data_IF_259853231313
#
_entry.id   IF_259853231313
#
_cell.length_a   1.000
_cell.length_b   1.000
_cell.length_c   1.000
_cell.angle_alpha   90.00
_cell.angle_beta   90.00
_cell.angle_gamma   90.00
#
_symmetry.space_group_name_H-M   'P 1'
#
loop_
_entity.id
_entity.type
_entity.pdbx_description
1 polymer ?
#
# COMPACT_ATOMS: atom_id res chain seq x y z
N UNK A 1 -67.73 -64.10 -11.60
CA UNK A 1 -69.46 -64.41 -10.86
C UNK A 1 -69.12 -63.79 -9.47
N UNK A 2 -69.95 -62.58 -9.04
CA UNK A 2 -70.32 -61.79 -7.84
C UNK A 2 -69.38 -62.33 -6.89
N UNK A 3 -68.67 -61.09 -6.17
CA UNK A 3 -69.55 -60.10 -5.02
C UNK A 3 -68.71 -60.49 -3.78
N UNK A 4 -68.24 -60.29 -2.29
CA UNK A 4 -68.59 -59.48 -2.23
C UNK A 4 -67.79 -58.79 -0.80
N UNK A 5 -67.73 -57.28 -0.41
CA UNK A 5 -67.14 -56.47 0.68
C UNK A 5 -67.22 -57.12 2.32
N UNK A 6 -66.40 -57.12 2.60
CA UNK A 6 -66.22 -56.02 4.09
C UNK A 6 -65.04 -55.74 4.50
N UNK A 7 -64.48 -54.73 5.07
CA UNK A 7 -63.69 -54.16 6.07
C UNK A 7 -63.39 -54.56 7.06
N UNK A 8 -62.24 -54.27 7.49
CA UNK A 8 -61.70 -53.81 8.97
C UNK A 8 -60.08 -52.81 8.63
N UNK A 9 -60.17 -51.80 9.39
CA UNK A 9 -59.61 -51.01 9.90
C UNK A 9 -58.15 -51.41 10.25
N UNK A 10 -57.39 -50.25 10.67
CA UNK A 10 -56.58 -49.83 11.36
C UNK A 10 -54.81 -50.38 10.63
N UNK A 11 -53.89 -49.51 10.02
CA UNK A 11 -53.14 -48.15 10.61
C UNK A 11 -52.09 -48.28 10.86
N UNK A 12 -51.40 -48.21 10.24
CA UNK A 12 -49.63 -47.34 10.06
C UNK A 12 -48.95 -48.23 11.61
N UNK A 13 -48.36 -49.34 11.03
CA UNK A 13 -46.70 -50.16 11.30
C UNK A 13 -45.53 -49.73 10.39
N UNK A 14 -45.87 -48.54 9.38
CA UNK A 14 -44.92 -48.58 8.26
C UNK A 14 -43.94 -46.99 7.92
N UNK A 15 -44.98 -45.93 8.61
CA UNK A 15 -44.04 -44.58 8.99
C UNK A 15 -43.14 -44.20 9.94
N UNK A 16 -43.11 -44.97 11.40
CA UNK A 16 -42.31 -44.22 12.25
C UNK A 16 -40.80 -45.16 12.57
N UNK A 17 -40.58 -45.75 11.50
CA UNK A 17 -38.91 -45.92 11.24
C UNK A 17 -38.14 -44.79 10.44
N UNK A 18 -38.57 -44.35 9.60
CA UNK A 18 -38.44 -43.57 8.66
C UNK A 18 -37.88 -41.76 8.88
N UNK A 19 -38.44 -41.14 10.48
CA UNK A 19 -38.32 -39.88 10.58
C UNK A 19 -37.18 -39.89 11.72
N UNK A 20 -36.13 -41.16 11.85
CA UNK A 20 -35.54 -40.73 13.29
C UNK A 20 -34.03 -40.70 12.47
N UNK A 21 -34.15 -40.78 11.45
CA UNK A 21 -32.55 -40.57 10.48
C UNK A 21 -33.07 -39.43 9.67
N UNK A 22 -33.48 -38.36 9.90
CA UNK A 22 -33.93 -37.12 8.51
C UNK A 22 -34.12 -35.90 9.86
N UNK A 23 -33.07 -36.28 11.02
CA UNK A 23 -33.26 -34.80 11.95
C UNK A 23 -32.19 -34.45 12.79
N UNK A 24 -30.46 -34.81 11.83
CA UNK A 24 -29.47 -34.88 12.35
C UNK A 24 -28.05 -34.65 10.79
N UNK A 25 -28.77 -33.86 10.17
CA UNK A 25 -27.94 -32.65 9.36
C UNK A 25 -28.33 -31.60 8.97
N UNK A 26 -28.71 -30.66 10.52
CA UNK A 26 -28.45 -29.04 10.79
C UNK A 26 -26.72 -29.34 10.70
N UNK A 27 -25.86 -28.97 9.30
CA UNK A 27 -25.08 -28.43 9.49
C UNK A 27 -24.78 -27.08 10.00
N UNK A 28 -24.08 -27.49 11.40
CA UNK A 28 -23.77 -26.34 11.80
C UNK A 28 -22.60 -26.34 11.11
N UNK A 29 -22.74 -25.12 9.93
CA UNK A 29 -21.68 -24.16 9.32
C UNK A 29 -21.33 -23.30 10.50
N UNK A 30 -19.91 -24.27 10.65
CA UNK A 30 -19.30 -22.77 12.00
C UNK A 30 -19.40 -21.64 11.09
N UNK A 31 -19.98 -20.46 10.83
CA UNK A 31 -19.81 -19.72 10.46
C UNK A 31 -18.38 -19.08 11.36
N UNK A 32 -17.18 -19.24 10.48
CA UNK A 32 -15.93 -18.65 10.50
C UNK A 32 -16.22 -17.42 10.45
N UNK A 33 -15.57 -16.34 11.53
CA UNK A 33 -16.03 -15.00 10.98
C UNK A 33 -15.36 -14.81 10.00
N UNK A 34 -15.97 -14.20 8.89
CA UNK A 34 -15.66 -13.64 8.00
C UNK A 34 -14.12 -13.12 8.00
N UNK A 35 -12.71 -12.67 7.69
CA UNK A 35 -12.03 -12.29 7.65
C UNK A 35 -11.88 -10.60 7.88
N UNK A 36 -11.31 -9.97 8.75
CA UNK A 36 -11.65 -8.66 8.62
C UNK A 36 -10.66 -8.19 7.46
N UNK A 37 -10.97 -6.98 7.02
CA UNK A 37 -9.63 -6.25 6.19
C UNK A 37 -8.52 -6.09 7.13
N UNK A 38 -8.39 -6.09 8.17
CA UNK A 38 -6.94 -6.47 8.51
C UNK A 38 -6.47 -7.44 9.05
N UNK A 39 -6.68 -8.45 8.85
CA UNK A 39 -6.79 -10.08 9.07
C UNK A 39 -6.54 -9.81 7.66
N UNK A 40 -6.82 -9.70 6.42
CA UNK A 40 -6.52 -9.97 5.26
C UNK A 40 -5.60 -9.18 4.79
N UNK A 41 -4.88 -8.16 5.20
CA UNK A 41 -3.80 -6.82 5.09
C UNK A 41 -2.65 -8.35 5.89
N UNK A 42 -2.54 -8.43 6.81
CA UNK A 42 -1.82 -9.46 7.84
C UNK A 42 -0.90 -10.35 6.84
N UNK A 43 -2.07 -10.81 6.45
CA UNK A 43 -2.03 -12.12 5.58
C UNK A 43 -0.89 -12.16 4.17
N UNK A 44 -1.77 -11.03 3.40
CA UNK A 44 -1.15 -10.38 2.73
C UNK A 44 0.41 -10.49 2.75
N UNK A 45 1.02 -9.60 4.24
CA UNK A 45 2.20 -9.29 4.55
C UNK A 45 2.91 -10.14 4.73
N UNK A 46 2.26 -10.90 5.41
CA UNK A 46 3.00 -12.69 5.59
C UNK A 46 3.57 -13.04 4.28
N UNK A 47 2.59 -12.87 3.32
CA UNK A 47 2.74 -13.25 1.62
C UNK A 47 4.19 -12.91 0.86
N UNK A 48 4.84 -11.64 1.18
CA UNK A 48 5.58 -11.24 0.39
C UNK A 48 6.91 -11.89 0.80
N UNK A 49 7.46 -12.42 -0.07
CA UNK A 49 8.36 -13.75 -0.53
C UNK A 49 9.74 -12.80 -0.57
N UNK A 50 10.77 -13.01 0.25
CA UNK A 50 11.86 -12.41 -0.01
C UNK A 50 12.90 -13.25 -1.16
N UNK A 51 12.11 -14.57 -1.76
CA UNK A 51 13.04 -15.31 -2.94
C UNK A 51 12.48 -14.26 -3.93
N UNK A 52 11.37 -13.86 -4.68
CA UNK A 52 10.51 -13.08 -5.38
C UNK A 52 11.49 -11.53 -5.21
N UNK A 53 12.02 -10.77 -4.16
CA UNK A 53 12.44 -9.90 -4.26
C UNK A 53 14.17 -10.36 -4.40
N UNK A 54 14.95 -11.25 -4.43
CA UNK A 54 16.08 -11.41 -4.38
C UNK A 54 15.89 -11.80 -6.11
N UNK A 55 14.88 -12.43 -6.52
CA UNK A 55 15.01 -12.74 -8.18
C UNK A 55 15.23 -11.60 -8.99
N UNK A 56 13.38 -10.55 -8.46
CA UNK A 56 13.70 -9.20 -9.31
C UNK A 56 15.05 -8.46 -9.55
N UNK A 57 15.71 -8.22 -7.93
CA UNK A 57 16.86 -7.45 -7.47
C UNK A 57 18.16 -7.79 -9.15
N UNK A 58 17.95 -9.42 -9.14
CA UNK A 58 19.01 -9.91 -9.70
C UNK A 58 19.45 -9.71 -11.36
N UNK A 59 17.46 -9.98 -11.08
CA UNK A 59 17.42 -9.33 -13.24
C UNK A 59 18.09 -8.06 -13.60
N UNK A 60 17.68 -7.28 -12.27
CA UNK A 60 17.41 -5.71 -12.78
C UNK A 60 18.75 -5.31 -13.18
N UNK A 61 19.84 -5.73 -11.75
CA UNK A 61 21.15 -5.66 -12.02
C UNK A 61 21.76 -6.16 -12.75
N UNK A 62 21.36 -7.31 -13.15
CA UNK A 62 22.47 -7.99 -14.52
C UNK A 62 22.39 -7.37 -16.03
N UNK A 63 20.69 -6.55 -15.62
CA UNK A 63 20.82 -5.76 -17.20
C UNK A 63 20.68 -6.37 -18.60
N UNK A 64 19.92 -7.68 -18.63
CA UNK A 64 20.70 -8.48 -19.88
C UNK A 64 21.83 -8.72 -19.86
N UNK A 65 22.76 -8.76 -18.95
CA UNK A 65 23.97 -8.67 -19.34
C UNK A 65 25.26 -7.82 -19.56
N UNK A 66 24.09 -6.57 -19.04
CA UNK A 66 25.31 -5.24 -19.32
C UNK A 66 25.30 -4.78 -17.92
N UNK A 67 25.11 -5.45 -17.28
CA UNK A 67 24.99 -4.70 -15.64
C UNK A 67 25.32 -3.14 -14.89
N UNK A 68 24.13 -2.85 -15.81
CA UNK A 68 23.76 -0.88 -15.95
C UNK A 68 22.73 -0.86 -16.86
N UNK A 69 22.13 0.10 -16.49
CA UNK A 69 20.52 0.77 -16.52
C UNK A 69 20.81 2.16 -16.71
N UNK A 70 21.75 2.70 -16.94
CA UNK A 70 21.75 4.09 -17.47
C UNK A 70 21.04 4.04 -18.48
N UNK A 71 20.38 5.12 -18.99
CA UNK A 71 19.55 6.06 -19.53
C UNK A 71 20.26 5.79 -21.20
N UNK A 72 19.43 5.51 -22.06
CA UNK A 72 19.86 5.39 -23.74
C UNK A 72 20.95 4.26 -23.98
N UNK A 73 21.03 3.24 -22.88
CA UNK A 73 22.35 1.94 -23.03
C UNK A 73 21.03 1.00 -23.17
N UNK A 74 21.80 -0.19 -23.64
CA UNK A 74 21.25 -1.40 -23.71
C UNK A 74 20.48 -2.05 -22.47
N UNK A 75 21.37 -2.06 -21.55
CA UNK A 75 21.25 -2.31 -20.59
C UNK A 75 19.76 -1.99 -19.77
N UNK A 76 19.63 -0.51 -20.33
CA UNK A 76 18.33 0.12 -19.84
C UNK A 76 17.12 -0.05 -21.15
N UNK A 77 17.33 -0.70 -21.89
CA UNK A 77 16.49 -1.02 -22.89
C UNK A 77 16.34 -2.80 -22.41
N UNK A 78 16.72 -3.64 -21.68
CA UNK A 78 16.62 -4.76 -21.36
C UNK A 78 15.83 -4.86 -19.81
N UNK A 79 15.77 -3.85 -18.87
CA UNK A 79 15.33 -3.37 -17.93
C UNK A 79 13.82 -3.06 -18.14
N UNK A 80 13.54 -2.39 -18.84
CA UNK A 80 12.59 -1.47 -19.61
C UNK A 80 11.66 -3.14 -20.51
N UNK A 81 12.33 -3.71 -20.94
CA UNK A 81 11.54 -5.02 -21.27
C UNK A 81 11.21 -6.26 -20.55
N UNK A 82 12.37 -6.17 -19.57
CA UNK A 82 11.80 -7.05 -18.56
C UNK A 82 10.49 -6.67 -17.70
N UNK A 83 10.33 -5.21 -17.39
CA UNK A 83 9.29 -4.33 -16.61
C UNK A 83 8.24 -4.65 -17.10
N UNK A 84 7.92 -4.11 -18.37
CA UNK A 84 6.92 -4.83 -19.45
C UNK A 84 6.49 -5.74 -19.04
N UNK A 85 7.43 -6.74 -19.70
CA UNK A 85 6.81 -7.85 -19.90
C UNK A 85 6.57 -8.69 -18.57
N UNK A 86 7.22 -8.45 -17.34
CA UNK A 86 7.08 -8.73 -15.94
C UNK A 86 5.28 -8.57 -15.97
N UNK A 87 5.05 -7.12 -16.01
CA UNK A 87 3.69 -6.76 -15.78
C UNK A 87 2.84 -7.69 -16.65
N UNK A 88 2.69 -7.87 -18.25
CA UNK A 88 2.28 -8.23 -18.99
C UNK A 88 1.35 -9.96 -18.74
N UNK A 89 2.78 -10.49 -18.03
CA UNK A 89 2.36 -11.45 -17.98
C UNK A 89 1.85 -11.66 -15.90
N UNK A 90 2.08 -10.98 -15.41
CA UNK A 90 1.21 -10.81 -13.95
C UNK A 90 0.00 -10.89 -13.94
N UNK A 91 -0.78 -12.29 -13.87
CA UNK A 91 -2.25 -11.84 -13.44
C UNK A 91 -3.08 -11.10 -13.11
N UNK A 92 -4.30 -11.29 -13.35
CA UNK A 92 -4.99 -10.29 -12.31
C UNK A 92 -5.13 -8.90 -12.35
N UNK A 93 -3.77 -8.14 -12.86
CA UNK A 93 -3.90 -6.71 -13.43
C UNK A 93 -5.15 -6.33 -14.30
N UNK A 94 -5.54 -5.42 -14.27
CA UNK A 94 -6.79 -4.41 -14.99
C UNK A 94 -6.57 -3.93 -16.20
N UNK A 95 -5.15 -3.63 -15.91
CA UNK A 95 -3.98 -2.93 -17.33
C UNK A 95 -3.04 -3.07 -17.15
N UNK A 96 -2.21 -2.59 -18.23
CA UNK A 96 -0.89 -2.85 -18.70
C UNK A 96 -0.64 -1.43 -19.18
N UNK A 97 -0.07 -0.48 -19.47
CA UNK A 97 0.31 0.58 -20.32
C UNK A 97 1.58 1.05 -20.24
N UNK A 98 1.90 1.40 -21.14
CA UNK A 98 3.67 1.95 -21.60
C UNK A 98 3.38 3.42 -22.01
N UNK A 99 3.51 4.52 -20.98
CA UNK A 99 3.86 5.75 -21.50
C UNK A 99 4.89 6.38 -22.05
N UNK A 100 4.94 7.04 -23.14
CA UNK A 100 6.41 7.42 -23.55
C UNK A 100 6.62 8.91 -23.51
N UNK A 101 7.35 9.06 -23.51
CA UNK A 101 8.08 10.45 -23.11
C UNK A 101 9.39 10.81 -24.31
N UNK A 102 9.87 12.01 -24.33
CA UNK A 102 11.45 12.57 -24.61
C UNK A 102 12.24 13.58 -23.64
N UNK A 103 13.48 13.16 -23.12
CA UNK A 103 14.33 14.23 -22.86
C UNK A 103 14.54 15.09 -23.93
N UNK A 104 13.81 16.29 -23.86
CA UNK A 104 14.25 17.18 -24.78
C UNK A 104 15.72 17.77 -24.30
N UNK A 105 16.07 17.59 -23.01
CA UNK A 105 17.02 18.57 -22.69
C UNK A 105 18.35 17.36 -23.24
N UNK A 106 18.37 16.64 -23.83
CA UNK A 106 19.68 15.61 -24.37
C UNK A 106 20.23 15.94 -25.78
N UNK A 107 21.02 15.31 -25.52
CA UNK A 107 21.97 15.63 -26.90
C UNK A 107 21.69 14.92 -27.84
N UNK A 108 21.81 15.35 -29.29
CA UNK A 108 21.86 14.44 -30.41
C UNK A 108 22.66 13.48 -30.78
N UNK A 109 22.13 11.93 -30.79
CA UNK A 109 20.44 11.93 -31.14
C UNK A 109 19.89 11.50 -30.15
N UNK A 110 19.96 11.39 -28.85
CA UNK A 110 19.50 10.64 -27.80
C UNK A 110 18.34 11.94 -27.63
N UNK A 111 17.75 12.61 -27.86
CA UNK A 111 16.81 14.24 -28.00
C UNK A 111 15.39 13.80 -28.50
N UNK A 112 15.88 12.71 -30.04
CA UNK A 112 14.60 11.98 -30.60
C UNK A 112 14.14 10.98 -30.11
N UNK A 113 15.16 10.12 -29.49
CA UNK A 113 15.01 8.84 -28.76
C UNK A 113 13.97 8.96 -27.85
N UNK A 114 12.78 8.18 -27.57
CA UNK A 114 11.54 7.96 -26.80
C UNK A 114 12.05 7.31 -25.34
N UNK A 115 11.52 7.48 -24.47
CA UNK A 115 11.98 6.88 -23.05
C UNK A 115 10.71 6.49 -22.59
N UNK A 116 10.62 5.12 -21.69
CA UNK A 116 9.19 5.39 -21.35
C UNK A 116 9.03 5.16 -20.21
N UNK A 117 7.59 5.18 -19.04
CA UNK A 117 7.38 4.87 -18.08
C UNK A 117 6.62 3.49 -17.89
N UNK A 118 6.41 2.83 -17.25
CA UNK A 118 5.87 1.39 -17.26
C UNK A 118 4.87 1.08 -16.37
N UNK A 119 3.06 1.27 -16.56
CA UNK A 119 2.09 1.23 -15.66
C UNK A 119 1.37 0.41 -15.48
N UNK A 120 1.27 -0.41 -14.30
CA UNK A 120 0.30 -1.66 -14.38
C UNK A 120 -0.67 -1.01 -12.97
N UNK A 121 -2.20 -1.37 -13.51
CA UNK A 121 -3.60 -0.77 -12.72
C UNK A 121 -4.00 -2.36 -12.13
N UNK A 122 -4.57 -1.95 -10.71
CA UNK A 122 -5.30 -2.96 -10.81
C UNK A 122 -6.60 -1.75 -10.19
N UNK A 123 -7.58 -2.00 -11.00
CA UNK A 123 -8.86 -0.88 -10.99
C UNK A 123 -9.88 -0.92 -9.43
N UNK A 124 -10.26 0.21 -8.76
CA UNK A 124 -11.16 0.28 -7.92
C UNK A 124 -12.17 -0.59 -8.19
N UNK A 125 -13.19 -0.97 -7.53
CA UNK A 125 -14.28 -1.59 -7.38
C UNK A 125 -15.20 -0.34 -6.72
N UNK A 126 -15.29 0.54 -5.83
CA UNK A 126 -15.93 1.49 -5.58
C UNK A 126 -15.79 2.71 -5.52
N UNK A 127 -14.95 3.10 -5.81
CA UNK A 127 -14.16 4.46 -6.58
C UNK A 127 -13.02 4.45 -7.54
N UNK A 128 -13.28 3.56 -8.63
CA UNK A 128 -12.73 3.76 -9.90
C UNK A 128 -11.69 4.73 -10.00
N UNK A 129 -12.38 6.08 -9.85
CA UNK A 129 -11.57 7.11 -10.17
C UNK A 129 -10.71 7.61 -9.24
N UNK A 130 -10.43 7.88 -8.20
CA UNK A 130 -9.88 7.56 -7.19
C UNK A 130 -8.34 6.92 -7.22
N UNK A 131 -7.58 7.71 -7.44
CA UNK A 131 -5.75 6.49 -7.79
C UNK A 131 -5.16 6.80 -6.31
N UNK A 132 -3.79 5.84 -5.83
CA UNK A 132 -3.59 5.61 -5.07
C UNK A 132 -2.19 5.13 -5.88
N UNK A 133 -0.72 5.84 -5.84
CA UNK A 133 0.29 5.53 -7.09
C UNK A 133 1.81 4.80 -5.95
N UNK A 134 2.13 3.45 -6.11
CA UNK A 134 2.82 3.00 -5.73
C UNK A 134 4.17 3.53 -6.98
N UNK A 135 5.36 4.07 -7.05
CA UNK A 135 6.38 4.04 -7.38
C UNK A 135 7.93 3.88 -7.42
N UNK A 136 8.51 3.45 -8.55
CA UNK A 136 9.80 3.47 -8.20
C UNK A 136 10.91 3.63 -9.65
N UNK A 137 11.47 3.94 -9.87
CA UNK A 137 12.62 4.11 -11.50
C UNK A 137 13.25 3.07 -11.67
N UNK A 138 13.51 2.98 -12.35
CA UNK A 138 14.09 1.44 -13.38
C UNK A 138 15.53 1.56 -13.64
N UNK A 139 15.96 3.21 -13.95
CA UNK A 139 16.95 3.38 -14.81
C UNK A 139 18.33 3.28 -13.25
N UNK A 140 19.67 3.54 -13.31
CA UNK A 140 20.55 3.92 -12.76
C UNK A 140 21.46 4.95 -12.86
N UNK A 141 22.59 4.87 -12.00
CA UNK A 141 23.61 6.15 -12.60
C UNK A 141 25.24 5.77 -12.04
N UNK A 142 26.17 6.20 -12.53
CA UNK A 142 27.99 6.31 -12.04
C UNK A 142 28.16 7.39 -11.83
N UNK A 143 27.14 8.77 -11.23
CA UNK A 143 27.65 10.06 -10.86
C UNK A 143 28.74 9.89 -9.87
N UNK A 144 28.72 9.24 -9.23
CA UNK A 144 29.98 8.87 -7.58
C UNK A 144 31.16 8.57 -8.35
N UNK A 145 31.53 8.00 -9.34
CA UNK A 145 32.69 7.36 -10.16
C UNK A 145 33.53 8.50 -10.37
N UNK A 146 33.20 9.28 -10.32
CA UNK A 146 34.38 10.94 -11.16
C UNK A 146 33.61 11.49 -11.89
N UNK A 147 33.55 12.72 -11.92
CA UNK A 147 33.00 13.46 -13.22
C UNK A 147 33.17 13.57 -14.51
N UNK A 148 34.81 13.53 -14.57
CA UNK A 148 35.56 13.30 -15.87
C UNK A 148 35.56 11.77 -16.41
N UNK A 149 35.00 10.47 -15.41
CA UNK A 149 34.81 9.21 -15.60
C UNK A 149 33.47 8.88 -16.21
N UNK A 150 32.80 9.85 -15.46
CA UNK A 150 30.87 10.02 -15.76
C UNK A 150 30.78 10.40 -17.05
N UNK A 151 30.98 11.53 -17.32
CA UNK A 151 31.10 12.34 -18.83
C UNK A 151 31.56 11.34 -19.78
N UNK A 152 33.16 10.45 -19.87
CA UNK A 152 33.40 9.87 -20.62
C UNK A 152 33.21 8.74 -20.93
N UNK A 153 32.56 7.94 -19.68
CA UNK A 153 32.44 6.10 -20.11
C UNK A 153 31.25 5.89 -19.60
N UNK A 154 29.94 7.08 -19.22
CA UNK A 154 28.57 6.70 -18.68
C UNK A 154 28.29 5.42 -19.51
N UNK A 155 27.95 5.26 -20.69
CA UNK A 155 27.78 4.35 -21.81
C UNK A 155 27.96 2.69 -22.01
N UNK A 156 29.24 2.48 -20.91
CA UNK A 156 29.86 1.53 -20.51
C UNK A 156 30.16 1.25 -19.43
N UNK A 157 29.75 2.16 -18.59
CA UNK A 157 30.23 1.66 -17.08
C UNK A 157 29.37 0.48 -16.73
N UNK A 158 29.57 -0.18 -16.09
CA UNK A 158 29.24 -1.48 -15.40
C UNK A 158 28.31 -1.25 -13.73
N UNK A 159 27.65 -0.27 -13.63
CA UNK A 159 27.01 0.49 -12.42
C UNK A 159 25.76 -0.56 -11.92
N UNK A 160 25.46 -1.27 -11.26
CA UNK A 160 24.54 -2.36 -11.44
C UNK A 160 23.69 -2.07 -10.64
N UNK A 161 23.69 -0.70 -9.78
CA UNK A 161 22.21 -0.16 -9.25
C UNK A 161 20.96 -1.19 -8.44
N UNK A 162 21.66 -1.87 -7.44
CA UNK A 162 21.14 -2.83 -6.86
C UNK A 162 19.90 -2.76 -5.95
N UNK A 163 20.62 -1.26 -5.31
CA UNK A 163 19.70 -0.76 -4.25
C UNK A 163 19.06 0.49 -4.84
N UNK A 164 19.84 1.23 -5.92
CA UNK A 164 19.45 2.39 -6.53
C UNK A 164 19.46 2.13 -7.91
N UNK A 165 17.92 1.87 -8.34
CA UNK A 165 16.78 1.68 -7.65
C UNK A 165 16.05 0.29 -7.88
N UNK A 166 16.97 -1.00 -8.16
CA UNK A 166 16.13 -2.05 -7.89
C UNK A 166 15.44 -2.73 -7.19
N UNK A 167 16.08 -2.25 -5.75
CA UNK A 167 15.31 -2.43 -4.54
C UNK A 167 13.83 -2.37 -4.55
N UNK A 168 13.62 -0.96 -4.96
CA UNK A 168 11.85 -0.34 -5.00
C UNK A 168 11.18 -0.61 -6.14
N UNK A 169 12.02 -0.90 -7.44
CA UNK A 169 11.27 -1.65 -8.71
C UNK A 169 11.02 -3.46 -7.89
N UNK A 170 11.68 -4.22 -7.32
CA UNK A 170 11.22 -5.42 -7.04
C UNK A 170 10.55 -5.28 -5.66
N UNK A 171 10.24 -4.49 -4.71
CA UNK A 171 9.62 -4.26 -4.28
C UNK A 171 7.95 -3.76 -4.95
N UNK A 172 8.09 -2.98 -5.63
CA UNK A 172 6.90 -2.52 -6.70
C UNK A 172 6.30 -4.18 -7.21
N UNK A 173 6.97 -4.99 -8.02
CA UNK A 173 6.14 -6.09 -8.59
C UNK A 173 5.80 -7.55 -7.44
N UNK A 174 6.56 -7.11 -6.36
CA UNK A 174 6.05 -8.18 -5.19
C UNK A 174 4.29 -7.73 -4.33
N UNK A 175 4.29 -6.19 -4.55
CA UNK A 175 3.58 -5.58 -4.02
C UNK A 175 2.45 -5.70 -4.89
N UNK A 176 2.34 -5.25 -6.26
CA UNK A 176 1.77 -6.01 -7.15
C UNK A 176 1.20 -7.39 -7.48
N UNK A 177 1.84 -8.50 -7.33
CA UNK A 177 1.83 -9.68 -7.41
C UNK A 177 0.81 -9.91 -6.39
N UNK A 178 1.12 -9.30 -5.04
CA UNK A 178 0.08 -9.69 -4.03
C UNK A 178 -1.49 -9.11 -4.13
N UNK A 179 -1.18 -7.81 -4.17
CA UNK A 179 -2.64 -6.87 -4.29
C UNK A 179 -3.74 -7.55 -5.42
N UNK A 180 -3.01 -7.87 -6.44
CA UNK A 180 -3.52 -8.78 -7.67
C UNK A 180 -4.32 -9.86 -7.23
N UNK A 181 -3.80 -10.53 -6.62
CA UNK A 181 -3.84 -12.02 -6.07
C UNK A 181 -5.62 -12.32 -5.88
N UNK A 182 -6.93 -12.70 -6.53
CA UNK A 182 -7.63 -12.69 -5.89
C UNK A 182 -8.27 -13.53 -4.72
N UNK A 183 -7.03 -14.52 -4.43
CA UNK A 183 -6.75 -15.76 -3.51
C UNK A 183 -6.93 -14.89 -1.81
N UNK A 184 -6.37 -13.66 -1.75
CA UNK A 184 -6.36 -12.84 -0.85
C UNK A 184 -7.93 -12.13 -0.62
N UNK A 185 -8.65 -12.40 -1.25
CA UNK A 185 -10.10 -11.98 -0.65
C UNK A 185 -10.29 -10.27 -0.52
N UNK A 186 -9.25 -9.78 -1.52
CA UNK A 186 -9.12 -8.59 -0.73
C UNK A 186 -9.31 -7.75 -1.92
N UNK A 187 -10.49 -6.48 -1.15
CA UNK A 187 -11.71 -6.01 -1.91
C UNK A 187 -10.83 -4.07 -2.54
N UNK A 188 -10.08 -4.20 -3.03
CA UNK A 188 -9.76 -2.68 -3.07
C UNK A 188 -10.81 -1.63 -3.74
N UNK A 189 -11.21 -0.74 -2.83
CA UNK A 189 -12.19 -0.08 -3.27
C UNK A 189 -11.62 1.00 -4.32
N UNK A 190 -10.64 1.52 -4.06
CA UNK A 190 -10.03 2.75 -4.36
C UNK A 190 -8.97 2.06 -5.86
N UNK A 191 -8.17 2.85 -7.32
CA UNK A 191 -7.84 2.31 -8.11
C UNK A 191 -5.90 2.27 -7.69
N UNK A 192 -5.89 0.96 -7.60
CA UNK A 192 -4.00 0.96 -7.24
C UNK A 192 -3.55 0.78 -8.44
N UNK A 193 -2.02 1.82 -8.86
CA UNK A 193 -1.09 2.39 -10.14
C UNK A 193 0.45 1.74 -9.55
N UNK A 194 1.07 0.83 -10.24
CA UNK A 194 2.47 0.45 -10.01
C UNK A 194 3.11 0.98 -11.31
N UNK A 195 3.87 2.20 -11.16
CA UNK A 195 4.53 2.74 -11.54
C UNK A 195 6.01 2.97 -11.65
N UNK A 196 6.67 1.81 -12.70
CA UNK A 196 8.64 1.79 -13.15
C UNK A 196 8.57 3.27 -13.62
N UNK A 197 9.11 4.29 -13.33
CA UNK A 197 9.76 5.54 -13.71
C UNK A 197 10.44 5.52 -14.69
N UNK A 198 10.80 6.16 -15.86
CA UNK A 198 12.25 6.10 -16.60
C UNK A 198 13.15 7.06 -16.59
N UNK A 199 14.46 7.26 -16.49
CA UNK A 199 15.24 8.70 -16.55
C UNK A 199 14.49 9.17 -14.94
N UNK A 200 14.76 8.47 -14.15
CA UNK A 200 14.61 9.58 -12.55
C UNK A 200 16.66 10.18 -12.31
N UNK A 201 17.55 9.45 -12.64
CA UNK A 201 18.65 9.57 -12.80
C UNK A 201 19.32 10.68 -13.44
N UNK A 202 20.06 11.82 -12.76
CA UNK A 202 20.29 12.56 -13.91
C UNK A 202 21.68 12.06 -14.57
N UNK A 203 20.99 12.05 -16.25
CA UNK A 203 21.97 11.86 -17.43
C UNK A 203 23.54 13.10 -17.64
N UNK A 204 24.20 11.89 -17.93
CA UNK A 204 25.75 13.21 -18.13
C UNK A 204 25.50 13.77 -20.13
N UNK A 205 24.44 13.06 -20.95
CA UNK A 205 23.97 13.06 -21.43
C UNK A 205 23.01 14.63 -21.94
N UNK A 206 22.75 14.98 -20.65
CA UNK A 206 21.46 16.00 -20.82
C UNK A 206 21.36 16.60 -18.98
N UNK A 207 21.01 17.51 -18.69
CA UNK A 207 20.56 17.86 -17.59
C UNK A 207 19.47 17.72 -17.03
N UNK A 208 18.83 17.70 -15.73
CA UNK A 208 18.01 17.32 -14.72
C UNK A 208 17.89 15.80 -14.59
N UNK A 209 16.76 15.47 -13.82
CA UNK A 209 16.56 14.10 -13.17
C UNK A 209 14.78 14.21 -13.18
N UNK A 210 14.47 13.13 -12.77
CA UNK A 210 13.03 12.70 -12.43
C UNK A 210 12.39 12.77 -13.46
N UNK A 211 12.80 12.69 -14.89
CA UNK A 211 12.09 13.21 -16.22
C UNK A 211 10.70 12.18 -16.51
N UNK A 212 10.91 10.55 -16.07
CA UNK A 212 10.09 10.32 -16.24
C UNK A 212 8.65 10.57 -15.46
N UNK A 213 9.16 10.71 -14.09
CA UNK A 213 8.14 11.12 -13.16
C UNK A 213 7.32 12.38 -13.48
N UNK A 214 8.20 13.73 -14.53
CA UNK A 214 8.17 14.76 -14.70
C UNK A 214 6.41 14.78 -15.64
N UNK A 215 6.69 14.06 -16.69
CA UNK A 215 6.31 13.68 -17.60
C UNK A 215 5.45 13.07 -17.23
N UNK A 216 5.02 11.82 -16.40
CA UNK A 216 3.73 11.61 -15.96
C UNK A 216 3.06 12.31 -15.15
N UNK A 217 3.38 12.64 -13.86
CA UNK A 217 2.50 13.17 -13.12
C UNK A 217 1.82 14.80 -14.25
N UNK A 218 2.44 15.54 -14.88
CA UNK A 218 2.01 16.15 -16.20
C UNK A 218 1.11 15.57 -16.57
N UNK A 219 0.59 14.53 -17.10
CA UNK A 219 -0.27 13.78 -17.96
C UNK A 219 -1.08 13.81 -16.53
N UNK A 220 -1.25 13.20 -15.75
CA UNK A 220 -2.24 13.01 -14.78
C UNK A 220 -2.64 14.18 -14.36
N UNK A 221 -1.98 15.34 -14.24
CA UNK A 221 -2.93 16.57 -13.99
C UNK A 221 -3.31 16.98 -15.31
N UNK A 222 -3.04 17.20 -16.51
CA UNK A 222 -4.06 17.30 -17.69
C UNK A 222 -5.04 16.39 -17.80
N UNK A 223 -4.78 15.34 -17.72
CA UNK A 223 -6.17 14.03 -17.58
C UNK A 223 -6.92 13.65 -16.49
N UNK A 224 -6.44 15.35 -15.95
CA UNK A 224 -7.40 14.98 -14.23
C UNK A 224 -7.81 14.39 -13.47
N UNK A 225 -6.62 13.42 -13.21
CA UNK A 225 -6.46 11.73 -12.29
C UNK A 225 -6.85 12.30 -11.12
N UNK A 226 -7.39 11.97 -10.29
CA UNK A 226 -7.91 12.20 -8.68
C UNK A 226 -6.70 11.49 -7.99
N UNK A 227 -5.54 11.57 -8.01
CA UNK A 227 -4.43 11.02 -7.30
C UNK A 227 -4.96 11.38 -5.95
N UNK A 228 -5.19 10.41 -4.65
CA UNK A 228 -5.35 10.77 -3.23
C UNK A 228 -3.71 10.93 -2.39
N UNK A 229 -2.83 9.82 -3.34
CA UNK A 229 -1.44 10.04 -2.42
C UNK A 229 -0.75 8.85 -3.30
N UNK A 230 0.57 9.25 -3.63
CA UNK A 230 1.68 8.86 -4.16
C UNK A 230 2.72 8.40 -3.30
N UNK A 231 3.69 7.39 -3.19
CA UNK A 231 4.38 6.77 -2.70
C UNK A 231 5.85 6.28 -3.32
N UNK A 232 7.19 7.03 -3.33
CA UNK A 232 7.84 6.94 -4.42
C UNK A 232 8.94 5.91 -2.86
N UNK A 233 9.37 4.79 -3.38
CA UNK A 233 9.71 3.65 -3.21
C UNK A 233 11.75 3.69 -3.75
N UNK A 234 12.44 4.11 -2.94
CA UNK A 234 13.57 4.14 -3.21
C UNK A 234 14.94 4.40 -2.65
N UNK A 235 15.70 3.67 -2.81
CA UNK A 235 17.14 2.98 -1.86
C UNK A 235 16.56 2.65 -0.89
N UNK A 236 16.37 1.07 -0.66
CA UNK A 236 15.66 0.85 0.64
C UNK A 236 16.35 -0.90 1.17
N UNK A 237 17.17 -0.74 0.74
CA UNK A 237 18.11 -1.76 1.07
C UNK A 237 19.38 -1.90 1.43
N UNK A 238 19.85 -1.10 1.61
CA UNK A 238 20.77 -0.31 2.76
C UNK A 238 21.58 0.29 4.11
N UNK A 239 21.28 -0.52 5.07
CA UNK A 239 21.59 0.02 6.16
C UNK A 239 22.05 -1.12 7.11
N UNK A 240 23.53 -1.03 7.97
CA UNK A 240 24.20 -1.97 8.69
C UNK A 240 23.83 -1.98 9.81
N UNK A 241 23.45 -1.07 10.61
CA UNK A 241 22.78 -0.17 11.95
C UNK A 241 21.86 -1.10 12.42
N UNK A 242 20.71 -0.62 11.71
CA UNK A 242 19.49 -0.85 12.37
C UNK A 242 18.31 -0.66 10.81
N UNK A 243 17.07 -1.68 11.33
CA UNK A 243 16.25 -1.38 10.10
C UNK A 243 15.52 -0.02 10.04
N UNK A 244 16.04 0.80 9.76
CA UNK A 244 15.73 2.27 9.53
C UNK A 244 14.96 2.59 8.18
N UNK A 245 14.37 3.34 8.07
CA UNK A 245 13.75 3.67 6.58
C UNK A 245 13.08 5.52 7.04
N UNK A 246 13.41 6.21 6.27
CA UNK A 246 13.09 7.94 6.28
C UNK A 246 12.06 7.73 5.32
N UNK A 247 10.85 8.54 5.88
CA UNK A 247 9.99 9.39 5.29
C UNK A 247 10.04 10.67 5.02
N UNK A 248 10.38 11.03 3.32
CA UNK A 248 10.24 12.49 3.04
C UNK A 248 8.94 12.67 3.04
N UNK A 249 8.29 14.34 3.20
CA UNK A 249 7.42 14.98 2.97
C UNK A 249 7.25 16.31 3.23
N UNK A 250 6.37 17.06 2.40
CA UNK A 250 6.22 18.47 2.27
C UNK A 250 5.04 18.36 3.63
N UNK A 251 4.60 19.69 3.60
CA UNK A 251 3.26 20.07 4.16
C UNK A 251 2.06 19.45 3.95
N UNK A 252 2.05 19.43 2.34
CA UNK A 252 0.59 19.27 2.10
C UNK A 252 0.27 17.54 2.07
N UNK A 253 1.28 16.75 2.39
CA UNK A 253 1.38 15.32 2.07
C UNK A 253 1.36 14.90 3.57
N UNK A 254 1.91 16.06 4.67
CA UNK A 254 2.03 15.34 6.21
C UNK A 254 1.13 14.29 6.56
N UNK A 255 -0.26 14.56 6.53
CA UNK A 255 -1.54 13.41 6.59
C UNK A 255 -1.31 12.03 5.63
N UNK A 256 -0.81 11.97 4.45
CA UNK A 256 -0.51 10.71 4.11
C UNK A 256 0.84 10.05 4.30
N UNK A 257 1.66 10.82 5.22
CA UNK A 257 2.99 10.67 5.50
C UNK A 257 2.76 9.96 7.04
N UNK A 258 1.69 11.04 7.74
CA UNK A 258 1.46 9.74 8.74
C UNK A 258 0.63 8.51 8.86
N UNK A 259 0.06 8.55 8.22
CA UNK A 259 -0.57 7.15 7.82
C UNK A 259 0.75 5.73 7.83
N UNK A 260 1.70 6.29 7.18
CA UNK A 260 2.99 5.31 7.28
C UNK A 260 3.41 4.91 8.42
N UNK A 261 3.75 6.57 9.39
CA UNK A 261 3.89 6.29 10.58
C UNK A 261 3.29 5.06 11.41
N UNK A 262 1.60 5.66 11.15
CA UNK A 262 0.90 4.97 12.27
C UNK A 262 0.79 2.92 11.62
N UNK A 263 1.00 2.88 10.47
CA UNK A 263 0.72 1.76 9.59
C UNK A 263 2.25 0.64 10.47
N UNK A 264 3.52 1.47 10.43
CA UNK A 264 4.71 0.69 10.99
C UNK A 264 4.57 0.55 12.67
N UNK A 265 3.38 1.16 13.15
CA UNK A 265 3.02 0.52 14.35
C UNK A 265 1.84 -0.21 14.27
N UNK A 266 1.44 -0.30 13.58
CA UNK A 266 -0.28 -1.22 13.50
C UNK A 266 0.29 -2.51 12.81
N UNK A 267 1.53 -2.64 12.22
CA UNK A 267 1.41 -3.84 11.07
C UNK A 267 2.59 -4.76 11.81
N UNK A 268 3.40 -3.89 13.14
CA UNK A 268 4.51 -4.10 14.04
C UNK A 268 5.69 -4.45 13.38
N UNK A 269 6.08 -3.75 12.32
CA UNK A 269 7.17 -3.89 10.71
C UNK A 269 8.45 -3.71 11.88
N UNK A 270 8.13 -2.91 12.91
CA UNK A 270 9.89 -2.32 13.83
C UNK A 270 10.50 -1.95 13.16
N UNK A 271 10.45 -1.23 12.32
CA UNK A 271 10.89 -0.28 11.46
C UNK A 271 11.52 1.00 12.55
N UNK A 272 12.55 1.58 12.47
CA UNK A 272 13.27 2.87 13.02
C UNK A 272 12.80 4.13 11.63
N UNK A 273 11.96 5.13 12.07
CA UNK A 273 11.63 5.96 11.09
C UNK A 273 12.47 7.60 11.67
N UNK A 274 12.31 8.24 10.76
CA UNK A 274 13.11 9.24 10.81
C UNK A 274 12.37 10.27 12.33
N UNK A 275 13.03 10.78 13.29
CA UNK A 275 12.85 12.02 14.07
C UNK A 275 13.48 12.87 13.96
N UNK A 276 13.33 14.55 13.75
CA UNK A 276 11.89 14.99 13.56
C UNK A 276 11.65 14.57 12.50
N UNK A 277 10.11 14.21 12.18
CA UNK A 277 9.42 13.49 10.81
C UNK A 277 9.55 14.19 10.15
N UNK A 278 8.80 13.81 9.04
CA UNK A 278 8.80 15.01 7.70
C UNK A 278 9.56 15.86 6.99
N UNK A 279 10.88 15.17 6.54
CA UNK A 279 12.23 16.36 6.14
C UNK A 279 11.43 16.69 4.60
N UNK A 280 11.60 17.90 3.96
CA UNK A 280 11.37 18.40 3.02
C UNK A 280 12.46 18.31 1.75
N UNK A 281 12.05 17.06 1.07
CA UNK A 281 13.23 17.68 0.50
C UNK A 281 12.55 16.84 -1.26
N UNK A 282 13.39 17.12 -2.19
CA UNK A 282 13.28 16.81 -3.96
C UNK A 282 13.98 15.97 -4.25
N UNK A 283 13.97 14.87 -3.95
CA UNK A 283 15.24 14.36 -4.19
C UNK A 283 15.12 12.90 -5.26
N UNK A 284 13.39 12.55 -5.14
CA UNK A 284 13.18 11.09 -6.46
C UNK A 284 12.14 11.56 -6.71
N UNK A 285 11.65 10.55 -7.55
CA UNK A 285 10.02 10.91 -8.50
C UNK A 285 8.98 11.50 -7.68
N UNK A 286 8.80 11.69 -6.30
CA UNK A 286 8.00 12.19 -5.57
C UNK A 286 7.55 13.76 -5.77
N UNK A 287 8.60 14.60 -6.00
CA UNK A 287 8.76 15.75 -6.21
C UNK A 287 8.19 16.32 -7.16
N UNK A 288 8.02 15.34 -8.24
CA UNK A 288 7.34 15.70 -9.39
C UNK A 288 5.59 15.84 -9.36
N UNK A 289 5.63 15.05 -8.77
CA UNK A 289 3.76 14.88 -8.30
C UNK A 289 3.16 16.08 -7.34
N UNK A 290 4.35 16.54 -6.00
CA UNK A 290 4.34 18.14 -5.55
C UNK A 290 4.24 19.27 -6.83
N UNK A 291 5.19 19.09 -7.94
CA UNK A 291 5.29 20.01 -8.87
C UNK A 291 3.95 20.55 -9.59
N UNK A 292 2.97 19.24 -9.16
CA UNK A 292 1.29 18.93 -9.89
C UNK A 292 0.73 19.11 -9.24
N UNK A 293 0.70 19.57 -7.53
CA UNK A 293 0.11 19.57 -6.51
C UNK A 293 -0.59 18.52 -6.12
N UNK A 294 -0.38 17.26 -6.26
CA UNK A 294 -0.60 15.87 -5.72
C UNK A 294 0.05 16.05 -4.42
N UNK A 295 -0.60 15.20 -3.76
CA UNK A 295 0.02 14.35 -2.69
C UNK A 295 0.98 13.13 -2.76
N UNK A 296 2.45 13.43 -2.46
CA UNK A 296 3.26 12.01 -2.70
C UNK A 296 4.50 12.60 -1.07
N UNK A 297 4.95 11.14 -1.23
CA UNK A 297 5.98 10.95 -0.29
C UNK A 297 7.01 10.28 -0.82
N UNK A 298 8.28 10.27 -0.54
CA UNK A 298 9.27 9.44 -0.58
C UNK A 298 9.79 8.86 0.69
N UNK A 299 10.05 7.64 0.36
CA UNK A 299 10.57 5.97 1.39
C UNK A 299 12.46 5.77 1.17
N UNK A 300 12.61 6.44 1.76
CA UNK A 300 14.51 6.06 1.80
C UNK A 300 15.14 6.05 2.69
N UNK A 301 16.30 5.25 2.48
CA UNK A 301 16.96 4.34 3.56
C UNK A 301 17.82 5.85 4.63
N UNK A 302 18.09 6.47 3.46
CA UNK A 302 18.82 7.66 4.17
C UNK A 302 18.38 9.31 4.19
N UNK A 303 17.84 10.38 5.19
CA UNK A 303 17.47 11.60 4.63
C UNK A 303 18.48 12.33 4.92
N UNK A 304 18.81 14.05 4.19
CA UNK A 304 19.43 14.65 5.22
C UNK A 304 19.49 14.62 6.91
N UNK A 305 20.75 14.53 7.16
CA UNK A 305 21.65 15.68 6.73
C UNK A 305 22.78 14.69 5.54
N UNK A 306 22.50 13.80 5.07
CA UNK A 306 23.08 12.53 3.95
C UNK A 306 24.84 12.01 4.91
N UNK A 307 24.79 12.09 6.16
CA UNK A 307 25.92 11.68 6.70
C UNK A 307 24.95 10.94 8.08
N UNK A 308 26.33 9.79 8.25
CA UNK A 308 26.12 8.55 9.42
C UNK A 308 25.84 8.98 10.22
N UNK A 309 24.80 8.66 10.97
CA UNK A 309 24.41 8.88 12.75
C UNK A 309 24.03 6.98 13.39
N UNK A 310 24.16 7.56 14.72
CA UNK A 310 23.66 6.09 15.16
C UNK A 310 22.12 5.65 14.58
N UNK A 311 21.79 6.45 13.81
CA UNK A 311 20.58 5.17 13.24
C UNK A 311 21.06 4.24 12.24
N UNK A 312 21.64 5.19 10.61
CA UNK A 312 21.59 4.67 9.56
C UNK A 312 23.48 4.90 9.26
N UNK A 313 24.12 4.17 8.46
CA UNK A 313 25.09 4.55 7.74
C UNK A 313 24.69 5.28 6.11
N UNK A 314 25.42 6.28 6.05
CA UNK A 314 25.11 6.62 4.40
C UNK A 314 25.44 6.10 3.45
N UNK A 315 24.93 5.58 2.30
CA UNK A 315 24.86 4.68 1.59
C UNK A 315 26.47 4.61 0.98
N UNK A 316 27.47 4.21 1.10
CA UNK A 316 28.94 4.41 0.56
C UNK A 316 28.70 3.76 -1.18
N UNK A 317 27.94 3.34 -1.48
CA UNK A 317 27.66 2.61 -3.09
C UNK A 317 27.13 3.23 -3.95
N UNK A 318 25.86 3.96 -3.55
CA UNK A 318 24.88 4.33 -4.46
C UNK A 318 25.38 5.31 -5.01
N UNK A 319 25.12 5.50 -6.55
CA UNK A 319 25.82 5.88 -7.76
C UNK A 319 27.28 5.24 -7.81
N UNK A 320 27.53 4.25 -8.06
CA UNK A 320 29.05 3.61 -7.91
C UNK A 320 29.10 2.04 -8.87
N UNK A 321 30.20 1.81 -9.01
CA UNK A 321 30.01 0.45 -9.58
C UNK A 321 30.04 -0.66 -8.30
N UNK A 322 29.72 -0.07 -7.15
CA UNK A 322 30.01 -1.24 -6.17
C UNK A 322 28.48 -1.40 -5.56
N UNK A 323 27.52 -0.77 -6.16
CA UNK A 323 26.06 -0.57 -6.17
C UNK A 323 25.48 -2.00 -6.54
N UNK A 324 25.63 -3.51 -5.40
CA UNK A 324 25.48 -4.61 -5.98
C UNK A 324 24.50 -5.70 -5.01
N UNK A 325 23.86 -6.39 -5.69
CA UNK A 325 23.04 -7.44 -4.70
C UNK A 325 24.13 -7.73 -3.01
N UNK A 326 25.27 -7.64 -3.57
CA UNK A 326 26.18 -7.51 -2.23
C UNK A 326 26.14 -7.48 -1.07
N UNK A 327 25.98 -5.72 -1.43
CA UNK A 327 25.53 -5.10 -0.30
C UNK A 327 24.14 -4.45 0.23
N UNK A 328 23.11 -5.45 -0.26
CA UNK A 328 22.15 -5.09 0.20
C UNK A 328 21.58 -6.18 1.74
N UNK A 329 20.89 -5.18 2.97
CA UNK A 329 20.46 -5.65 3.46
C UNK A 329 19.01 -6.73 3.04
N UNK A 330 18.80 -7.57 2.49
CA UNK A 330 17.35 -8.29 2.36
C UNK A 330 16.51 -8.60 3.18
N UNK A 331 16.68 -8.51 4.51
CA UNK A 331 16.37 -8.32 5.72
C UNK A 331 14.85 -7.30 5.71
N UNK A 332 15.92 -5.78 5.39
CA UNK A 332 15.40 -4.49 5.24
C UNK A 332 14.74 -4.46 3.82
N UNK A 333 15.34 -4.85 2.97
CA UNK A 333 14.07 -4.70 1.60
C UNK A 333 13.02 -5.44 1.76
N UNK A 334 13.04 -6.47 2.59
CA UNK A 334 11.52 -7.45 2.71
C UNK A 334 10.59 -6.44 3.88
N UNK A 335 11.24 -6.03 4.44
CA UNK A 335 10.63 -5.12 5.92
C UNK A 335 9.63 -4.12 5.45
N UNK A 336 10.73 -3.27 4.54
CA UNK A 336 9.96 -2.32 3.79
C UNK A 336 9.03 -2.56 3.07
N UNK A 337 9.25 -3.49 1.72
CA UNK A 337 8.15 -4.35 1.14
C UNK A 337 5.90 -4.23 1.95
N UNK A 338 6.98 -5.50 2.85
CA UNK A 338 5.94 -5.62 4.04
C UNK A 338 5.27 -4.09 4.23
N UNK A 339 5.98 -2.70 4.62
CA UNK A 339 5.67 -2.09 5.36
C UNK A 339 4.68 -1.41 4.58
N UNK A 340 5.05 -0.80 3.12
CA UNK A 340 4.44 0.11 1.89
C UNK A 340 2.95 -0.96 1.74
N UNK A 341 3.29 -2.54 1.32
CA UNK A 341 2.41 -3.77 0.98
C UNK A 341 1.25 -3.29 2.16
N UNK A 342 0.83 -3.23 3.61
CA UNK A 342 0.33 -3.27 4.47
C UNK A 342 -0.05 -1.96 4.33
N UNK A 343 0.80 -0.53 3.96
CA UNK A 343 -0.16 0.52 3.91
C UNK A 343 -0.93 1.13 2.64
N UNK A 344 -0.38 0.61 1.96
CA UNK A 344 -1.08 0.90 0.75
C UNK A 344 -2.58 0.03 0.71
N UNK A 345 -2.35 -0.77 0.89
CA UNK A 345 -3.42 -1.81 1.12
C UNK A 345 -4.17 -1.18 2.15
N UNK A 346 -4.15 -1.11 3.26
CA UNK A 346 -5.41 -0.20 4.14
C UNK A 346 -5.72 1.02 3.59
N UNK A 347 -4.88 1.90 2.80
CA UNK A 347 -5.44 2.63 2.18
C UNK A 347 -6.71 3.17 0.62
N UNK A 348 -6.33 1.69 -0.19
CA UNK A 348 -6.78 1.33 -1.19
C UNK A 348 -7.93 0.29 -0.95
N UNK A 349 -8.49 -0.14 0.62
CA UNK A 349 -9.17 -1.33 1.11
C UNK A 349 -9.62 -0.28 2.11
N UNK A 350 -10.11 0.29 2.83
CA UNK A 350 -10.42 1.05 4.59
C UNK A 350 -10.75 0.41 5.15
N UNK A 351 -9.70 -0.18 6.26
CA UNK A 351 -9.78 -1.18 7.00
C UNK A 351 -11.01 -1.00 8.42
N UNK A 352 -11.99 0.11 8.14
CA UNK A 352 -13.60 -0.09 8.02
C UNK A 352 -14.22 -0.74 7.06
N UNK A 353 -14.23 -1.80 6.98
CA UNK A 353 -15.04 -2.62 5.72
C UNK A 353 -16.25 -1.87 5.77
N UNK A 354 -16.74 -0.68 4.70
CA UNK A 354 -17.45 -0.42 4.04
C UNK A 354 -17.65 -1.02 2.45
N UNK A 355 -18.51 -2.00 3.27
CA UNK A 355 -18.47 -2.90 1.56
C UNK A 355 -19.87 -3.34 1.82
N UNK A 356 -20.71 -2.15 1.31
CA UNK A 356 -21.89 -1.81 0.44
C UNK A 356 -22.14 -0.67 -0.33
N UNK A 357 -22.15 -0.62 -1.90
CA UNK A 357 -22.56 0.12 -2.67
C UNK A 357 -22.95 1.53 -2.00
N UNK A 358 -22.94 2.78 -1.93
CA UNK A 358 -23.67 3.57 -1.70
C UNK A 358 -24.82 3.60 -2.51
N UNK A 359 -26.52 2.81 -2.53
CA UNK A 359 -27.27 3.72 -2.15
C UNK A 359 -27.33 5.19 -1.23
N UNK A 360 -28.38 6.05 -1.37
CA UNK A 360 -28.65 7.04 -0.26
C UNK A 360 -28.44 6.25 1.27
N UNK A 361 -27.74 6.94 1.81
CA UNK A 361 -27.67 6.12 3.28
C UNK A 361 -28.71 5.88 3.97
N UNK A 362 -29.58 4.97 4.25
CA UNK A 362 -30.92 4.65 4.86
C UNK A 362 -30.40 4.54 6.70
N UNK A 363 -29.39 3.83 7.10
CA UNK A 363 -29.26 3.03 7.98
C UNK A 363 -27.88 4.06 9.06
N UNK A 364 -28.29 3.97 10.18
CA UNK A 364 -27.44 4.45 11.22
C UNK A 364 -26.23 3.44 11.55
N UNK A 365 -25.05 3.34 11.40
CA UNK A 365 -23.91 2.74 11.47
C UNK A 365 -22.75 2.88 12.68
N UNK A 366 -22.23 2.39 13.50
CA UNK A 366 -20.93 2.68 14.51
C UNK A 366 -20.08 1.82 14.37
N UNK A 367 -18.86 2.22 12.77
CA UNK A 367 -17.96 1.32 12.65
C UNK A 367 -16.92 0.84 13.64
N UNK A 368 -16.23 -0.47 13.53
CA UNK A 368 -14.86 -0.32 14.41
C UNK A 368 -13.96 0.65 14.80
N UNK A 369 -13.70 0.83 15.44
CA UNK A 369 -12.79 2.06 15.97
C UNK A 369 -11.06 1.45 15.27
N UNK A 370 -10.45 2.30 14.64
CA UNK A 370 -9.16 1.83 14.13
C UNK A 370 -8.06 2.99 14.43
N UNK A 371 -6.66 2.16 14.64
CA UNK A 371 -6.64 0.79 15.03
C UNK A 371 -7.32 0.38 16.23
N UNK A 372 -7.54 -0.95 16.04
CA UNK A 372 -7.69 -1.79 17.63
C UNK A 372 -7.20 -3.41 17.14
N UNK A 373 -6.36 -3.50 18.11
CA UNK A 373 -5.65 -2.97 19.60
C UNK A 373 -5.49 -1.49 18.55
N UNK A 374 -5.17 -0.34 19.82
CA UNK A 374 -4.68 0.87 19.89
C UNK A 374 -3.44 1.25 21.07
N UNK A 375 -2.99 1.98 20.84
CA UNK A 375 -2.01 2.90 21.69
C UNK A 375 -1.93 4.38 21.49
N UNK A 376 -2.29 4.75 22.18
CA UNK A 376 -2.57 6.14 22.88
C UNK A 376 -3.93 6.48 22.25
N UNK A 377 -4.36 6.11 21.13
CA UNK A 377 -5.48 7.17 20.30
C UNK A 377 -5.93 6.15 19.32
N UNK A 378 -7.02 6.67 18.97
CA UNK A 378 -7.59 5.76 17.74
C UNK A 378 -8.74 6.38 16.85
N UNK A 379 -9.22 6.22 16.19
CA UNK A 379 -10.49 6.67 14.97
C UNK A 379 -11.14 6.00 15.16
N UNK A 380 -12.57 6.69 15.54
CA UNK A 380 -13.70 6.35 15.92
C UNK A 380 -14.97 6.91 14.55
N UNK A 381 -14.90 5.93 14.12
CA UNK A 381 -16.56 6.31 12.35
C UNK A 381 -17.66 6.14 12.81
N UNK A 382 -18.65 7.00 12.38
CA UNK A 382 -20.08 6.41 12.80
C UNK A 382 -20.82 7.23 11.37
N UNK A 383 -21.56 6.65 10.70
CA UNK A 383 -22.66 7.05 10.19
C UNK A 383 -24.31 7.58 10.43
N UNK A 384 -25.13 8.67 10.54
CA UNK A 384 -26.31 8.91 10.82
C UNK A 384 -27.31 9.27 9.44
N UNK A 385 -28.61 8.25 9.32
CA UNK A 385 -29.07 8.75 7.65
C UNK A 385 -29.83 9.77 8.51
N UNK A 386 -29.66 11.28 7.43
CA UNK A 386 -30.75 12.72 8.38
C UNK A 386 -29.97 13.17 9.39
N UNK A 387 -30.81 14.15 9.62
CA UNK A 387 -30.29 14.57 11.17
C UNK A 387 -30.66 14.17 12.50
N UNK A 388 -30.03 13.93 13.00
CA UNK A 388 -30.03 13.07 14.31
C UNK A 388 -29.58 13.55 15.50
N UNK A 389 -30.20 13.54 16.99
CA UNK A 389 -29.96 13.43 18.14
C UNK A 389 -28.90 12.30 18.92
N UNK A 390 -27.77 12.36 18.67
CA UNK A 390 -26.70 11.08 18.79
C UNK A 390 -26.15 11.31 20.12
N UNK A 391 -25.80 10.19 20.44
CA UNK A 391 -24.49 9.72 22.18
C UNK A 391 -23.95 8.96 21.22
N UNK A 392 -22.25 9.38 21.73
CA UNK A 392 -21.26 8.09 21.11
C UNK A 392 -20.27 8.24 22.62
N UNK A 393 -19.95 7.23 22.96
CA UNK A 393 -19.64 7.22 24.70
C UNK A 393 -19.07 6.04 24.54
N UNK A 394 -18.05 5.63 25.49
CA UNK A 394 -16.53 4.56 25.86
C UNK A 394 -17.05 4.32 27.15
N UNK A 395 -17.09 2.92 27.05
CA UNK A 395 -17.75 2.61 28.80
C UNK A 395 -16.39 1.17 28.97
N UNK A 396 -16.08 0.91 30.74
CA UNK A 396 -15.18 0.04 30.65
C UNK A 396 -15.86 -1.41 30.97
N UNK A 397 -15.11 -2.37 31.11
CA UNK A 397 -15.66 -3.72 31.27
C UNK A 397 -16.67 -3.90 31.89
N UNK A 398 -16.76 -3.04 32.97
CA UNK A 398 -17.67 -2.53 33.88
C UNK A 398 -19.18 -1.84 34.08
N UNK A 399 -18.97 -1.37 32.60
CA UNK A 399 -19.79 -0.94 32.15
C UNK A 399 -20.08 0.55 32.91
N UNK A 400 -18.91 1.15 33.06
CA UNK A 400 -19.16 2.60 33.49
C UNK A 400 -17.93 3.51 32.28
N UNK A 401 -18.77 4.60 32.18
CA UNK A 401 -18.62 5.32 31.10
C UNK A 401 -17.31 6.18 31.31
N UNK A 402 -16.22 5.64 30.87
CA UNK A 402 -15.05 6.53 30.94
C UNK A 402 -14.76 7.98 30.08
N UNK A 403 -15.67 8.03 29.27
CA UNK A 403 -15.28 9.12 27.82
C UNK A 403 -16.83 9.06 26.93
N UNK A 404 -17.28 10.92 26.91
CA UNK A 404 -17.92 11.43 25.88
C UNK A 404 -17.24 11.36 24.65
N UNK A 405 -17.28 11.07 23.46
CA UNK A 405 -16.79 11.32 22.28
C UNK A 405 -17.60 12.24 22.05
N UNK A 406 -19.30 12.27 21.61
CA UNK A 406 -20.37 13.36 20.74
C UNK A 406 -21.65 12.93 21.65
N UNK A 407 -21.99 14.12 22.12
CA UNK A 407 -23.47 14.00 22.64
C UNK A 407 -23.89 15.00 21.79
N UNK A 408 -24.81 15.18 21.09
CA UNK A 408 -25.43 16.13 20.64
C UNK A 408 -26.54 16.04 19.15
N UNK A 409 -26.90 17.37 18.16
CA UNK A 409 -27.39 16.69 16.92
C UNK A 409 -25.96 17.04 16.47
N UNK A 410 -26.43 15.67 15.11
CA UNK A 410 -25.50 15.83 13.99
C UNK A 410 -26.27 15.46 13.14
N UNK A 411 -25.79 16.70 11.74
CA UNK A 411 -25.70 16.44 10.39
C UNK A 411 -25.89 14.78 9.79
N UNK A 412 -26.66 15.00 8.63
CA UNK A 412 -26.92 13.60 7.72
C UNK A 412 -25.10 13.24 7.11
N UNK A 413 -25.01 12.16 7.08
CA UNK A 413 -23.80 11.78 6.86
C UNK A 413 -22.80 11.10 7.16
N UNK A 414 -21.51 10.39 7.10
CA UNK A 414 -20.19 10.10 7.54
C UNK A 414 -19.27 11.07 8.42
N UNK A 415 -18.87 10.31 10.19
CA UNK A 415 -18.47 11.26 11.05
C UNK A 415 -17.13 10.62 11.60
N UNK A 416 -15.86 10.96 11.64
CA UNK A 416 -15.17 10.53 12.60
C UNK A 416 -14.12 11.51 13.21
N UNK A 417 -14.31 11.14 14.40
CA UNK A 417 -13.96 11.57 15.97
C UNK A 417 -12.59 10.91 16.14
N UNK A 418 -11.31 11.44 16.86
CA UNK A 418 -9.96 11.07 17.55
C UNK A 418 -10.54 10.96 18.69
N UNK A 419 -10.29 9.48 19.43
CA UNK A 419 -10.54 9.17 20.67
C UNK A 419 -8.99 9.11 21.27
N UNK A 420 -8.49 9.87 22.20
CA UNK A 420 -7.29 10.01 23.37
C UNK A 420 -7.45 8.78 24.06
N UNK A 421 -7.21 7.78 24.51
CA UNK A 421 -7.65 7.02 26.02
C UNK A 421 -5.79 7.29 26.64
N UNK A 422 -4.65 8.02 26.43
CA UNK A 422 -3.77 8.18 27.12
C UNK A 422 -4.00 8.51 28.55
N UNK A 423 -4.90 8.74 29.06
CA UNK A 423 -5.55 8.80 30.67
C UNK A 423 -6.00 7.54 30.99
N UNK A 424 -6.55 6.61 30.03
CA UNK A 424 -7.10 5.34 30.46
C UNK A 424 -6.04 4.00 30.72
N UNK A 425 -6.04 3.24 31.45
CA UNK A 425 -5.53 1.81 31.68
C UNK A 425 -5.91 1.00 30.48
N UNK A 426 -4.35 0.25 30.00
CA UNK A 426 -4.71 -1.21 29.06
C UNK A 426 -5.89 -1.84 29.61
N UNK A 427 -6.54 -2.04 28.33
CA UNK A 427 -7.81 -3.18 28.56
C UNK A 427 -8.67 -2.95 27.29
N UNK A 428 -9.82 -4.02 27.69
CA UNK A 428 -10.91 -3.54 26.35
C UNK A 428 -11.73 -2.75 27.15
N UNK A 429 -11.89 -1.85 26.43
CA UNK A 429 -13.32 -1.01 26.60
C UNK A 429 -14.21 -1.83 25.62
N UNK A 430 -15.50 -0.65 25.68
CA UNK A 430 -16.93 -0.69 25.01
C UNK A 430 -17.15 0.93 24.73
N UNK A 431 -17.00 1.20 23.24
CA UNK A 431 -17.70 2.41 22.41
C UNK A 431 -19.24 1.60 21.85
N UNK A 432 -20.02 2.87 22.29
CA UNK A 432 -21.74 2.91 22.06
C UNK A 432 -22.15 4.14 21.62
N UNK A 433 -22.54 4.12 20.33
CA UNK A 433 -23.62 4.59 19.81
C UNK A 433 -24.41 4.43 19.99
N UNK A 434 -25.85 5.67 20.38
CA UNK A 434 -27.28 5.76 20.15
C UNK A 434 -27.65 6.47 19.30
N UNK A 435 -28.66 6.36 18.34
CA UNK A 435 -29.64 7.50 17.95
C UNK A 435 -30.91 7.11 17.65
N UNK A 436 -31.95 7.71 18.48
CA UNK A 436 -32.84 7.71 18.23
C UNK A 436 -33.55 6.33 18.87
N UNK A 437 -33.95 5.05 18.05
CA UNK A 437 -34.16 3.77 18.44
C UNK A 437 -33.55 3.06 17.99
N UNK A 438 -31.95 3.08 17.40
CA UNK A 438 -30.33 2.33 17.29
C UNK A 438 -29.60 2.70 18.16
N UNK A 439 -29.27 1.45 18.70
CA UNK A 439 -27.89 1.60 19.31
C UNK A 439 -27.02 0.54 18.45
N UNK A 440 -25.50 1.01 18.62
CA UNK A 440 -24.56 -0.08 18.59
C UNK A 440 -23.54 -0.34 19.40
N UNK A 441 -22.76 -0.93 19.32
CA UNK A 441 -21.41 -1.51 20.14
C UNK A 441 -20.77 -2.05 19.37
N UNK A 442 -19.50 -1.84 20.05
CA UNK A 442 -17.66 -2.29 19.56
C UNK A 442 -17.00 -1.97 20.43
N UNK A 443 -16.42 -3.39 20.58
CA UNK A 443 -15.31 -3.60 21.81
C UNK A 443 -14.30 -2.93 21.18
N UNK A 444 -13.46 -2.44 22.08
CA UNK A 444 -11.80 -1.77 21.93
C UNK A 444 -10.83 -2.41 22.68
N UNK A 445 -10.03 -2.46 21.91
CA UNK A 445 -8.66 -3.39 22.98
C UNK A 445 -7.18 -2.02 22.94
N UNK A 446 -7.00 -1.35 24.02
CA UNK A 446 -6.59 -0.46 24.90
C UNK A 446 -4.85 -0.68 25.42
N UNK A 447 -4.08 -0.71 24.23
CA UNK A 447 -2.35 -0.92 24.26
C UNK A 447 -1.82 0.34 25.04
N UNK A 448 -0.99 0.42 26.09
CA UNK A 448 0.31 1.02 26.58
C UNK A 448 1.26 1.03 26.12
#
# INVERSE_FOLDING_TARGET
MKTHHKLNKAKASGILRLLFFLLLIIGWQKVYPQDSTYQKIMRMIDSVSTDSLVKHIKVLENAGGHTSRVNFTPGNDSAANYILKTFQEMPHLSSVTTDTFFITSAVAPYNTKPMFNFEATIQGKYNPDKIFIIGAHYDCSGSRMGSQVWQSQWNTMKVPGADDNATGVAALFEIARILSDPANGFNNAYTVKFVAFGAEESGPAYSGAHHGSISYAKKCKLNNQQIQGMVSVDMIGFNENHDYQAIVSNTTSQYFAQKFYEANTLFNTGLILNSPPFVNATYSDHASFWDEGYKAILLIENAPPWNSNNYYIANPFYHTTSDSFHTLNMPLVTKVTKWVLGTMAAFSSPLTNTDDVTPAPSECVLYQNYPNPFNSSTIVGYQIPGKAVISLKVYDILGKEVAVLFEGEQEDGRHELLFDASGLATGIYYLKLTADSFTSVKKMIFLK
#
